data_IF_635363693543
#
_entry.id   IF_635363693543
#
_cell.length_a   1.000
_cell.length_b   1.000
_cell.length_c   1.000
_cell.angle_alpha   90.00
_cell.angle_beta   90.00
_cell.angle_gamma   90.00
#
_symmetry.space_group_name_H-M   'P 1'
#
loop_
_entity.id
_entity.type
_entity.pdbx_description
1 polymer ?
#
# COMPACT_ATOMS: atom_id res chain seq x y z
N UNK A 1 56.93 -10.11 -22.01
CA UNK A 1 56.65 -9.29 -21.48
C UNK A 1 54.60 -9.28 -22.01
N UNK A 2 54.17 -9.35 -23.64
CA UNK A 2 53.12 -9.36 -23.53
C UNK A 2 52.08 -10.69 -23.17
N UNK A 3 52.69 -11.77 -22.62
CA UNK A 3 51.35 -12.69 -22.22
C UNK A 3 51.41 -11.91 -20.75
N UNK A 4 52.16 -11.58 -20.18
CA UNK A 4 52.09 -10.87 -18.77
C UNK A 4 50.97 -9.60 -18.67
N UNK A 5 51.33 -8.67 -19.77
CA UNK A 5 50.30 -7.51 -20.36
C UNK A 5 48.88 -8.18 -20.01
N UNK A 6 48.36 -9.34 -21.32
CA UNK A 6 47.49 -9.85 -21.44
C UNK A 6 46.51 -10.61 -20.22
N UNK A 7 47.91 -11.09 -19.46
CA UNK A 7 46.69 -11.58 -17.99
C UNK A 7 46.65 -10.23 -17.16
N UNK A 8 47.54 -9.34 -16.93
CA UNK A 8 46.77 -8.18 -16.19
C UNK A 8 45.67 -7.36 -16.69
N UNK A 9 45.60 -7.05 -18.04
CA UNK A 9 44.40 -6.95 -18.86
C UNK A 9 42.88 -8.04 -18.69
N UNK A 10 43.35 -9.41 -18.46
CA UNK A 10 41.79 -10.32 -18.33
C UNK A 10 41.17 -10.32 -16.52
N UNK A 11 42.45 -10.19 -16.21
CA UNK A 11 42.17 -9.76 -14.50
C UNK A 11 41.32 -8.73 -14.19
N UNK A 12 41.68 -7.71 -14.74
CA UNK A 12 41.59 -6.07 -15.06
C UNK A 12 39.71 -5.96 -15.03
N UNK A 13 39.61 -6.73 -16.44
CA UNK A 13 38.32 -6.94 -16.85
C UNK A 13 37.30 -7.83 -16.22
N UNK A 14 37.74 -9.00 -15.52
CA UNK A 14 37.27 -10.03 -14.80
C UNK A 14 36.66 -9.61 -13.29
N UNK A 15 37.84 -8.58 -12.97
CA UNK A 15 37.59 -7.88 -11.79
C UNK A 15 36.54 -6.22 -12.44
N UNK A 16 36.46 -5.51 -13.22
CA UNK A 16 35.34 -4.92 -13.71
C UNK A 16 33.97 -5.64 -13.75
N UNK A 17 34.18 -6.48 -14.31
CA UNK A 17 32.83 -7.26 -14.45
C UNK A 17 31.92 -7.70 -12.92
N UNK A 18 33.18 -8.94 -12.74
CA UNK A 18 32.84 -9.05 -10.85
C UNK A 18 32.29 -8.08 -10.29
N UNK A 19 33.04 -6.29 -10.52
CA UNK A 19 32.33 -5.08 -9.53
C UNK A 19 31.19 -4.34 -10.01
N UNK A 20 31.04 -4.34 -11.38
CA UNK A 20 29.95 -4.16 -12.50
C UNK A 20 28.95 -5.16 -11.92
N UNK A 21 28.57 -6.57 -11.63
CA UNK A 21 27.83 -7.41 -11.35
C UNK A 21 27.60 -7.26 -9.93
N UNK A 22 28.61 -7.38 -9.03
CA UNK A 22 28.10 -6.84 -7.84
C UNK A 22 27.34 -5.84 -7.38
N UNK A 23 27.85 -4.55 -8.17
CA UNK A 23 27.20 -3.11 -8.18
C UNK A 23 25.98 -3.31 -8.57
N UNK A 24 25.28 -4.43 -9.22
CA UNK A 24 24.11 -4.44 -9.66
C UNK A 24 23.07 -5.18 -8.55
N UNK A 25 23.38 -5.63 -7.40
CA UNK A 25 22.84 -6.42 -6.60
C UNK A 25 22.40 -5.61 -5.39
N UNK A 26 21.97 -4.28 -6.08
CA UNK A 26 21.24 -3.78 -5.05
C UNK A 26 20.00 -4.24 -4.71
N UNK A 27 19.29 -4.25 -3.23
CA UNK A 27 18.01 -4.65 -3.17
C UNK A 27 17.05 -3.51 -4.35
N UNK A 28 16.01 -4.23 -4.77
CA UNK A 28 15.12 -3.79 -5.42
C UNK A 28 13.55 -4.05 -5.49
N UNK A 29 12.57 -3.11 -5.51
CA UNK A 29 11.50 -3.34 -5.24
C UNK A 29 10.81 -4.17 -5.99
N UNK A 30 10.13 -5.24 -5.95
CA UNK A 30 9.18 -6.51 -6.56
C UNK A 30 7.70 -6.09 -6.38
N UNK A 31 7.21 -5.50 -7.54
CA UNK A 31 5.96 -5.05 -7.04
C UNK A 31 5.48 -4.40 -5.77
N UNK A 32 5.80 -3.35 -5.78
CA UNK A 32 6.03 -2.37 -4.38
C UNK A 32 4.01 -2.49 -4.49
N UNK A 33 3.28 -3.20 -3.59
CA UNK A 33 1.74 -2.91 -3.23
C UNK A 33 1.32 -1.62 -2.40
N UNK A 34 1.58 -1.61 -1.16
CA UNK A 34 1.51 -0.36 0.07
C UNK A 34 2.34 0.23 0.40
N UNK A 35 2.22 1.07 1.00
CA UNK A 35 3.68 2.23 2.19
C UNK A 35 3.14 2.91 2.99
N UNK A 36 3.66 3.27 3.98
CA UNK A 36 3.49 3.53 5.20
C UNK A 36 4.60 4.36 5.95
N UNK A 37 4.60 4.84 7.09
CA UNK A 37 5.71 5.78 6.95
C UNK A 37 5.77 5.28 8.54
N UNK A 38 6.81 5.02 9.30
CA UNK A 38 7.83 4.37 10.61
C UNK A 38 8.58 6.02 11.01
N UNK A 39 7.82 6.90 12.17
CA UNK A 39 8.57 7.96 12.15
C UNK A 39 9.44 8.00 13.11
N UNK A 40 9.26 6.51 14.14
CA UNK A 40 10.90 5.88 15.25
C UNK A 40 11.87 5.83 14.07
N UNK A 41 11.40 4.90 13.43
CA UNK A 41 12.86 4.74 12.07
C UNK A 41 12.90 5.29 11.20
N UNK A 42 12.54 6.49 11.53
CA UNK A 42 12.41 7.92 10.10
C UNK A 42 12.66 7.48 8.55
N UNK A 43 11.70 6.36 8.13
CA UNK A 43 11.70 5.62 6.83
C UNK A 43 10.66 4.71 6.11
N UNK A 44 10.00 4.91 5.26
CA UNK A 44 8.84 4.10 4.69
C UNK A 44 9.12 2.95 4.68
N UNK A 45 8.31 1.52 5.03
CA UNK A 45 7.49 0.36 5.17
C UNK A 45 7.14 0.21 3.90
N UNK A 46 7.34 -0.42 2.70
CA UNK A 46 6.95 -1.51 1.70
C UNK A 46 6.77 -2.28 1.46
N UNK A 47 5.12 -2.79 1.36
CA UNK A 47 5.14 -4.20 1.07
C UNK A 47 5.73 -4.43 -0.36
N UNK A 48 6.13 -5.58 -0.90
CA UNK A 48 6.72 -6.52 -1.92
C UNK A 48 6.01 -7.54 -2.40
N UNK A 49 4.64 -7.76 -3.03
CA UNK A 49 4.16 -8.68 -3.36
C UNK A 49 4.41 -10.07 -3.98
N UNK A 50 5.71 -9.64 -4.82
CA UNK A 50 6.42 -10.18 -5.88
C UNK A 50 7.85 -11.42 -4.97
N UNK A 51 8.09 -10.43 -3.75
CA UNK A 51 9.35 -11.03 -3.32
C UNK A 51 8.83 -11.30 -1.66
N UNK A 52 7.70 -11.22 -1.18
CA UNK A 52 7.07 -11.42 0.06
C UNK A 52 7.70 -11.17 1.08
N UNK A 53 7.93 -9.66 0.99
CA UNK A 53 9.19 -8.87 1.76
C UNK A 53 7.98 -7.23 2.00
N UNK A 54 9.08 -6.94 3.82
CA UNK A 54 8.61 -5.70 3.53
C UNK A 54 10.08 -4.75 3.63
N UNK A 55 10.03 -3.89 2.58
CA UNK A 55 11.54 -3.53 2.54
C UNK A 55 11.12 -1.85 3.09
N UNK A 56 12.06 -1.52 3.54
CA UNK A 56 12.87 0.09 4.28
C UNK A 56 13.58 0.88 3.33
N UNK A 57 12.65 1.87 3.26
CA UNK A 57 13.27 2.99 2.46
C UNK A 57 13.45 4.18 3.04
N UNK A 58 14.66 5.54 3.16
CA UNK A 58 15.18 6.20 3.73
C UNK A 58 14.21 7.35 2.86
N UNK A 59 14.74 8.55 3.80
CA UNK A 59 14.00 9.68 3.20
C UNK A 59 14.41 10.34 1.92
N UNK A 60 15.92 9.81 1.76
CA UNK A 60 16.74 9.96 0.71
C UNK A 60 16.48 9.19 -0.33
N UNK A 61 15.48 7.83 -0.20
CA UNK A 61 15.13 6.69 -1.61
C UNK A 61 15.92 5.46 -1.68
N UNK A 62 17.03 5.46 -0.21
CA UNK A 62 17.77 4.24 -0.47
C UNK A 62 16.96 3.20 0.29
N UNK A 63 17.11 1.85 -0.48
CA UNK A 63 16.47 0.86 0.23
C UNK A 63 17.52 0.19 0.82
N UNK A 64 16.85 -0.80 1.95
CA UNK A 64 17.05 -1.44 2.64
C UNK A 64 16.14 -2.54 3.20
N UNK A 65 17.29 -3.77 3.45
CA UNK A 65 15.86 -5.35 3.49
C UNK A 65 15.29 -4.75 5.34
N UNK A 66 14.25 -5.03 4.95
CA UNK A 66 13.37 -4.58 6.96
C UNK A 66 13.16 -6.49 6.99
N UNK A 67 12.19 -7.13 6.54
CA UNK A 67 11.34 -8.47 6.46
C UNK A 67 11.62 -9.17 5.37
N UNK A 68 12.80 -9.76 4.73
CA UNK A 68 13.31 -10.18 3.81
C UNK A 68 12.19 -11.55 3.55
N UNK A 69 11.19 -12.07 2.41
CA UNK A 69 10.59 -13.54 2.40
C UNK A 69 9.91 -13.56 3.67
N UNK A 70 9.28 -13.10 4.68
CA UNK A 70 8.56 -12.94 5.69
C UNK A 70 6.98 -13.56 5.48
N UNK A 71 6.96 -13.11 4.28
CA UNK A 71 5.62 -12.94 3.94
C UNK A 71 4.78 -13.80 2.88
N UNK A 72 4.03 -14.41 2.22
CA UNK A 72 3.76 -15.27 1.04
C UNK A 72 3.46 -14.19 0.05
N UNK A 73 2.40 -12.90 0.61
CA UNK A 73 1.63 -12.39 -0.62
C UNK A 73 1.13 -10.45 -0.07
N UNK A 74 2.35 -10.24 1.17
CA UNK A 74 2.11 -9.03 1.64
C UNK A 74 1.42 -7.83 0.61
N UNK A 75 -0.16 -6.83 0.97
CA UNK A 75 -0.52 -6.36 0.08
C UNK A 75 -0.63 -5.00 1.00
N UNK A 76 -1.87 -5.13 2.07
CA UNK A 76 -1.95 -3.66 2.34
C UNK A 76 -1.17 -3.21 3.97
N UNK A 77 -0.84 -2.45 4.00
CA UNK A 77 -0.24 -2.16 5.42
C UNK A 77 -0.10 -1.42 6.07
N UNK A 78 -0.56 -1.21 6.94
CA UNK A 78 -1.20 0.18 8.45
C UNK A 78 -0.01 0.05 9.55
N UNK A 79 0.72 1.21 10.08
CA UNK A 79 1.42 1.12 10.91
C UNK A 79 0.68 2.12 12.23
N UNK A 80 0.67 1.11 13.21
CA UNK A 80 0.17 2.05 14.06
C UNK A 80 0.45 1.72 15.97
N UNK A 81 0.68 2.44 16.24
CA UNK A 81 1.79 2.12 17.67
C UNK A 81 2.50 0.98 17.83
N UNK A 82 3.46 1.38 16.99
CA UNK A 82 4.84 0.56 16.69
C UNK A 82 3.85 -0.89 16.36
N UNK A 83 3.34 -1.43 15.83
CA UNK A 83 2.97 -2.37 15.15
C UNK A 83 2.40 -2.19 13.85
N UNK A 84 3.09 -2.64 12.97
CA UNK A 84 2.75 -2.85 11.83
C UNK A 84 1.71 -4.45 11.59
N UNK A 85 0.59 -3.83 10.63
CA UNK A 85 -0.45 -4.84 10.19
C UNK A 85 -0.21 -5.00 8.94
N UNK A 86 -0.29 -6.28 8.15
CA UNK A 86 0.09 -6.53 7.01
C UNK A 86 -0.82 -7.53 6.65
N UNK A 87 -1.53 -7.34 5.22
CA UNK A 87 -2.38 -7.82 4.87
C UNK A 87 -1.85 -9.08 4.08
N UNK A 88 -2.28 -10.31 4.05
CA UNK A 88 -1.92 -11.62 3.50
C UNK A 88 -3.53 -11.93 2.96
N UNK A 89 -3.27 -12.97 2.14
CA UNK A 89 -4.76 -13.43 1.10
C UNK A 89 -5.47 -13.71 2.38
N UNK A 90 -5.59 -14.51 2.86
CA UNK A 90 -6.58 -15.04 4.43
C UNK A 90 -6.62 -14.49 5.96
N UNK A 91 -5.48 -13.60 5.84
CA UNK A 91 -4.90 -13.23 7.40
C UNK A 91 -4.07 -12.18 7.53
N UNK A 92 -3.98 -11.36 8.37
CA UNK A 92 -3.33 -10.21 9.03
C UNK A 92 -2.35 -10.58 9.88
N UNK A 93 -0.14 -10.35 9.60
CA UNK A 93 0.26 -10.72 10.14
C UNK A 93 0.49 -9.18 10.99
N UNK A 94 0.99 -9.25 12.53
CA UNK A 94 1.10 -8.04 13.21
C UNK A 94 2.89 -8.60 13.49
N UNK A 95 2.91 -7.31 13.21
CA UNK A 95 4.65 -7.20 13.63
C UNK A 95 5.44 -5.91 14.14
N UNK A 96 6.30 -6.49 15.17
CA UNK A 96 6.53 -5.27 16.04
C UNK A 96 7.65 -4.61 15.10
N UNK A 97 7.86 -3.23 14.98
CA UNK A 97 8.12 -2.72 13.96
C UNK A 97 9.65 -2.51 14.52
N UNK A 98 9.92 -2.57 15.61
CA UNK A 98 11.20 -2.05 16.09
C UNK A 98 11.94 -3.46 16.59
N UNK A 99 11.50 -4.53 16.83
CA UNK A 99 12.18 -5.71 16.34
C UNK A 99 12.52 -6.37 15.12
N UNK A 100 11.49 -5.62 14.26
CA UNK A 100 11.12 -6.80 13.45
C UNK A 100 10.97 -7.94 13.16
N UNK A 101 9.83 -8.58 14.02
CA UNK A 101 9.39 -9.88 14.30
C UNK A 101 7.76 -10.19 14.13
N UNK A 102 7.38 -10.78 13.77
CA UNK A 102 6.21 -11.29 13.53
C UNK A 102 5.40 -11.19 14.91
N UNK A 103 4.55 -10.84 15.46
CA UNK A 103 4.33 -11.04 17.07
C UNK A 103 2.84 -11.69 17.40
N UNK A 104 2.07 -11.50 16.20
CA UNK A 104 0.61 -12.23 15.98
C UNK A 104 0.22 -12.31 14.32
N UNK A 105 -0.83 -13.10 14.53
CA UNK A 105 -1.39 -13.17 13.47
C UNK A 105 -2.99 -13.48 13.38
N UNK A 106 -3.49 -13.20 12.99
CA UNK A 106 -5.16 -13.36 12.39
C UNK A 106 -6.15 -13.21 11.71
N UNK A 107 -6.49 -14.60 11.57
CA UNK A 107 -6.98 -15.70 10.69
C UNK A 107 -8.13 -14.38 10.76
N UNK A 108 -8.71 -14.94 9.16
CA UNK A 108 -10.00 -13.93 8.96
C UNK A 108 -10.27 -15.05 7.90
N UNK A 109 -11.65 -15.92 9.57
CA UNK A 109 -12.40 -16.97 8.58
C UNK A 109 -13.34 -16.28 7.34
N UNK A 110 -13.54 -17.20 6.17
CA UNK A 110 -13.91 -17.04 4.91
C UNK A 110 -13.82 -15.81 4.03
N UNK A 111 -12.32 -15.67 4.43
CA UNK A 111 -11.28 -14.91 3.52
C UNK A 111 -11.00 -15.34 2.76
N UNK A 112 -10.73 -14.37 0.85
CA UNK A 112 -10.96 -14.80 -0.62
C UNK A 112 -9.59 -14.38 -0.49
N UNK A 113 -9.37 -13.13 -0.50
CA UNK A 113 -8.64 -12.33 -1.42
C UNK A 113 -7.99 -10.97 -0.29
N UNK A 114 -7.61 -11.07 0.94
CA UNK A 114 -8.00 -9.87 1.66
C UNK A 114 -6.45 -8.75 1.07
N UNK A 115 -6.95 -7.23 1.06
CA UNK A 115 -6.19 -6.40 0.34
C UNK A 115 -5.47 -5.40 0.88
N UNK A 116 -6.76 -4.90 1.29
CA UNK A 116 -5.90 -3.16 2.37
C UNK A 116 -6.34 -3.40 3.51
N UNK A 117 -5.81 -2.76 4.29
CA UNK A 117 -7.02 -2.51 5.87
C UNK A 117 -6.68 -0.92 6.26
N UNK A 118 -7.87 -0.11 7.18
CA UNK A 118 -7.92 0.74 7.95
C UNK A 118 -8.07 0.83 9.67
N UNK A 119 -7.61 1.06 10.15
CA UNK A 119 -7.29 1.01 11.74
C UNK A 119 -8.58 2.83 11.95
N UNK A 120 -9.29 2.09 13.26
CA UNK A 120 -10.63 2.84 13.49
C UNK A 120 -9.47 3.52 14.83
N UNK A 121 -9.72 4.97 15.50
CA UNK A 121 -9.03 4.97 16.99
C UNK A 121 -9.55 3.88 17.72
N UNK A 122 -10.49 3.07 17.81
CA UNK A 122 -11.22 2.30 18.97
C UNK A 122 -10.51 0.71 18.62
N UNK A 123 -9.37 0.77 17.71
CA UNK A 123 -8.45 -0.55 17.66
C UNK A 123 -9.81 -1.22 16.73
N UNK A 124 -10.42 -1.26 15.89
CA UNK A 124 -11.21 -2.11 15.47
C UNK A 124 -10.22 -2.29 13.83
N UNK A 125 -10.20 -3.40 12.67
CA UNK A 125 -9.29 -3.48 11.67
C UNK A 125 -10.74 -3.37 10.55
N UNK A 126 -10.92 -2.52 9.31
CA UNK A 126 -11.66 -3.01 8.29
C UNK A 126 -11.13 -3.13 7.81
N UNK A 127 -11.14 -4.54 6.50
CA UNK A 127 -10.25 -5.20 5.83
C UNK A 127 -10.83 -5.40 4.38
N UNK A 128 -10.42 -5.05 3.22
CA UNK A 128 -11.03 -5.06 1.99
C UNK A 128 -10.46 -6.55 1.65
N UNK A 129 -11.53 -7.27 1.10
CA UNK A 129 -11.59 -8.86 0.70
C UNK A 129 -12.14 -8.75 -1.21
N UNK A 130 -11.31 -8.24 -1.79
CA UNK A 130 -11.28 -8.41 -3.04
C UNK A 130 -11.87 -9.58 -3.85
N UNK A 131 -11.38 -10.73 -3.32
CA UNK A 131 -11.90 -11.60 -4.06
C UNK A 131 -13.40 -11.91 -3.48
N UNK A 132 -13.50 -11.67 -1.89
CA UNK A 132 -14.69 -11.79 -1.43
C UNK A 132 -16.01 -10.73 -1.25
N UNK A 133 -15.60 -10.02 -2.23
CA UNK A 133 -16.96 -8.91 -2.72
C UNK A 133 -17.05 -8.26 -1.32
N UNK A 134 -16.65 -7.94 -0.50
CA UNK A 134 -16.71 -7.82 1.16
C UNK A 134 -15.38 -6.53 1.76
N UNK A 135 -15.79 -6.31 2.68
CA UNK A 135 -15.41 -5.82 3.92
C UNK A 135 -15.15 -6.53 5.38
N UNK A 136 -14.22 -7.10 5.84
CA UNK A 136 -14.01 -7.58 7.39
C UNK A 136 -13.79 -6.46 7.87
N UNK A 137 -14.60 -6.47 9.45
CA UNK A 137 -14.16 -5.83 10.20
C UNK A 137 -13.89 -6.40 11.75
N UNK A 138 -12.52 -6.44 12.17
CA UNK A 138 -11.89 -7.77 13.62
C UNK A 138 -11.36 -6.50 14.27
N UNK A 139 -12.07 -7.50 15.28
CA UNK A 139 -11.51 -6.35 16.72
C UNK A 139 -10.44 -7.65 17.26
N UNK A 140 -9.36 -7.07 17.36
CA UNK A 140 -7.81 -7.71 17.82
C UNK A 140 -8.44 -7.72 19.00
N UNK A 141 -9.07 -7.17 20.07
CA UNK A 141 -8.99 -7.85 21.48
C UNK A 141 -9.86 -8.57 21.97
N UNK A 142 -10.90 -8.50 20.94
CA UNK A 142 -11.82 -9.56 21.15
C UNK A 142 -12.02 -11.26 20.26
N UNK A 143 -11.13 -10.86 19.33
CA UNK A 143 -10.59 -11.73 18.24
C UNK A 143 -11.84 -12.12 17.48
N UNK A 144 -13.00 -11.31 17.59
CA UNK A 144 -14.33 -11.55 16.90
C UNK A 144 -13.75 -10.78 15.19
N UNK A 145 -14.93 -11.30 14.56
CA UNK A 145 -15.27 -10.76 13.39
C UNK A 145 -16.16 -10.31 12.95
N UNK A 146 -16.99 -9.22 12.07
CA UNK A 146 -18.12 -9.01 11.01
C UNK A 146 -17.71 -8.49 9.71
N UNK A 147 -18.35 -9.46 8.77
CA UNK A 147 -18.65 -9.08 7.39
C UNK A 147 -19.75 -8.13 7.17
N UNK A 148 -19.34 -7.09 6.28
CA UNK A 148 -19.59 -6.27 5.88
C UNK A 148 -20.27 -6.65 4.14
N UNK A 149 -21.58 -7.07 3.50
CA UNK A 149 -21.64 -7.54 2.23
C UNK A 149 -22.97 -6.05 1.91
N UNK A 150 -22.19 -5.62 0.81
CA UNK A 150 -23.35 -4.48 -0.07
C UNK A 150 -23.21 -5.28 -1.68
N UNK A 151 -23.98 -4.71 -2.29
CA UNK A 151 -23.77 -4.95 -3.96
C UNK A 151 -23.06 -3.79 -4.31
N UNK A 152 -22.99 -2.71 -3.55
CA UNK A 152 -22.07 -1.66 -4.00
C UNK A 152 -20.62 -2.24 -4.06
N UNK A 153 -20.25 -3.11 -3.16
CA UNK A 153 -18.73 -3.95 -2.92
C UNK A 153 -18.34 -4.45 -3.91
N UNK A 154 -17.94 -4.19 -5.16
CA UNK A 154 -17.97 -5.03 -6.50
C UNK A 154 -15.77 -5.00 -6.54
N UNK A 155 -15.10 -6.10 -5.96
CA UNK A 155 -13.71 -6.38 -5.78
C UNK A 155 -13.35 -4.77 -5.08
N UNK A 156 -13.83 -4.78 -3.90
CA UNK A 156 -12.82 -3.52 -2.79
C UNK A 156 -11.44 -3.67 -2.80
N UNK A 157 -10.79 -2.61 -2.89
CA UNK A 157 -9.76 -2.58 -3.12
C UNK A 157 -9.02 -1.40 -1.93
N UNK A 158 -8.40 -0.13 -2.24
CA UNK A 158 -7.95 0.55 -1.42
C UNK A 158 -8.79 1.09 -0.36
N UNK A 159 -8.64 1.11 1.16
CA UNK A 159 -9.88 1.56 2.11
C UNK A 159 -8.87 2.04 3.04
N UNK A 160 -9.68 3.61 3.18
CA UNK A 160 -9.14 4.89 4.01
C UNK A 160 -10.11 5.46 4.99
N UNK A 161 -9.88 5.88 6.60
CA UNK A 161 -10.24 5.85 7.39
C UNK A 161 -10.41 7.49 7.68
N UNK A 162 -11.93 8.13 7.38
CA UNK A 162 -11.72 9.35 7.81
C UNK A 162 -12.75 9.66 8.82
N UNK A 163 -11.83 10.02 10.17
CA UNK A 163 -11.89 9.92 11.32
C UNK A 163 -13.03 11.25 11.88
N UNK A 164 -12.92 12.34 11.46
CA UNK A 164 -13.68 13.14 11.16
C UNK A 164 -15.16 13.05 10.89
N UNK A 165 -15.28 11.99 10.23
CA UNK A 165 -16.72 11.60 9.50
C UNK A 165 -17.38 10.54 9.69
N UNK A 166 -16.42 10.08 10.64
CA UNK A 166 -16.55 8.47 10.98
C UNK A 166 -17.06 7.18 10.16
N UNK A 167 -16.31 7.55 9.07
CA UNK A 167 -16.52 7.13 8.08
C UNK A 167 -15.18 6.52 7.10
N UNK A 168 -15.08 4.89 6.80
CA UNK A 168 -14.57 4.27 5.45
C UNK A 168 -14.41 5.09 4.28
N UNK A 169 -13.71 5.20 3.63
CA UNK A 169 -13.67 5.40 2.16
C UNK A 169 -13.38 4.35 1.56
N UNK A 170 -13.96 3.66 0.42
CA UNK A 170 -13.69 2.28 -0.20
C UNK A 170 -13.75 2.46 -1.95
N UNK A 171 -12.83 2.26 -2.24
CA UNK A 171 -12.61 2.02 -3.93
C UNK A 171 -12.39 0.54 -4.64
N UNK A 172 -13.48 0.26 -5.19
CA UNK A 172 -13.51 -1.13 -5.58
C UNK A 172 -12.87 -1.40 -7.08
N UNK A 173 -11.81 -2.02 -7.41
CA UNK A 173 -10.85 -2.64 -8.44
C UNK A 173 -12.40 -3.39 -9.81
N UNK A 174 -12.88 -2.23 -10.37
CA UNK A 174 -14.19 -2.81 -11.09
C UNK A 174 -14.35 -1.53 -12.37
N UNK A 175 -14.80 -1.71 -12.97
CA UNK A 175 -15.38 -1.28 -14.03
C UNK A 175 -16.76 0.32 -13.73
N UNK A 176 -16.43 1.71 -14.10
CA UNK A 176 -16.89 2.98 -13.74
C UNK A 176 -16.88 2.84 -12.06
N UNK A 177 -16.14 2.65 -10.99
CA UNK A 177 -16.74 2.52 -9.69
C UNK A 177 -16.62 3.45 -9.04
N UNK A 178 -18.13 3.82 -8.65
CA UNK A 178 -17.80 5.04 -7.17
C UNK A 178 -17.16 4.75 -6.28
N UNK A 179 -17.16 6.14 -5.88
CA UNK A 179 -16.55 5.65 -4.19
C UNK A 179 -17.44 5.68 -3.31
N UNK A 180 -16.93 4.61 -2.72
CA UNK A 180 -18.03 4.26 -1.27
C UNK A 180 -17.45 4.91 0.19
N UNK A 181 -18.90 4.96 0.68
CA UNK A 181 -18.49 5.24 2.45
C UNK A 181 -19.27 4.31 2.88
N UNK A 182 -18.48 3.86 4.39
CA UNK A 182 -19.35 2.73 4.98
C UNK A 182 -19.02 3.34 6.27
N UNK A 183 -20.32 3.57 7.05
CA UNK A 183 -20.36 4.07 8.26
C UNK A 183 -19.69 3.20 9.46
N UNK A 184 -18.98 3.39 10.11
CA UNK A 184 -18.30 3.31 11.35
C UNK A 184 -18.94 2.70 12.30
N UNK A 185 -20.13 3.58 12.56
CA UNK A 185 -21.16 2.50 13.42
C UNK A 185 -22.20 1.79 12.91
N UNK A 186 -23.02 2.16 12.58
CA UNK A 186 -23.83 1.54 11.67
C UNK A 186 -23.89 -0.02 10.36
N UNK A 187 -22.44 0.20 10.38
CA UNK A 187 -21.62 -0.64 9.22
C UNK A 187 -22.53 -0.05 7.65
N UNK A 188 -23.14 0.41 7.37
CA UNK A 188 -24.20 0.88 6.38
C UNK A 188 -23.12 1.33 5.20
N UNK A 189 -23.35 0.87 4.08
CA UNK A 189 -22.13 1.08 2.33
C UNK A 189 -23.50 2.07 2.10
N UNK A 190 -22.76 3.10 1.21
CA UNK A 190 -23.51 3.94 0.30
C UNK A 190 -22.59 4.30 -0.25
N UNK A 191 -22.61 4.87 -1.58
CA UNK A 191 -21.88 5.39 -2.58
C UNK A 191 -21.71 7.10 -2.06
N UNK A 192 -20.28 7.81 -1.84
CA UNK A 192 -20.17 8.67 -1.90
C UNK A 192 -19.82 9.40 -2.81
N UNK A 193 -19.55 9.30 -3.96
CA UNK A 193 -19.36 9.90 -5.20
C UNK A 193 -19.56 9.22 -6.07
N UNK A 194 -19.96 9.29 -7.49
CA UNK A 194 -20.07 8.91 -8.46
C UNK A 194 -18.80 8.94 -9.42
N UNK A 195 -18.12 8.13 -10.07
CA UNK A 195 -17.16 8.12 -11.05
C UNK A 195 -17.42 7.78 -12.15
N UNK A 196 -16.37 8.46 -12.82
CA UNK A 196 -16.09 7.56 -14.44
C UNK A 196 -15.26 6.59 -14.48
N UNK A 197 -13.85 6.68 -13.66
CA UNK A 197 -12.86 5.55 -13.68
C UNK A 197 -13.11 4.83 -13.92
N UNK A 198 -12.04 3.67 -13.35
CA UNK A 198 -11.94 2.17 -13.60
C UNK A 198 -10.78 1.57 -13.05
N UNK A 199 -11.24 0.34 -12.20
CA UNK A 199 -10.10 0.00 -11.53
C UNK A 199 -9.49 0.48 -10.43
N UNK A 200 -10.09 1.13 -9.70
CA UNK A 200 -9.38 2.03 -8.11
C UNK A 200 -9.00 1.18 -7.34
N UNK A 201 -7.54 1.30 -7.12
CA UNK A 201 -7.14 1.09 -6.31
C UNK A 201 -6.53 1.65 -5.02
N UNK A 202 -5.57 1.96 -5.04
CA UNK A 202 -5.24 2.82 -3.69
C UNK A 202 -6.34 4.09 -3.65
N UNK A 203 -6.59 4.51 -2.15
CA UNK A 203 -6.90 5.57 -1.49
C UNK A 203 -6.55 6.20 -0.38
N UNK A 204 -6.31 7.67 -0.41
CA UNK A 204 -5.77 8.61 0.94
C UNK A 204 -6.53 9.67 0.80
N UNK A 205 -6.24 10.37 2.42
CA UNK A 205 -6.72 11.46 2.78
C UNK A 205 -6.02 12.47 3.16
N UNK A 206 -5.63 13.50 3.20
CA UNK A 206 -4.55 14.02 3.90
C UNK A 206 -5.52 15.12 4.89
N UNK A 207 -4.61 16.29 5.75
CA UNK A 207 -5.35 16.72 6.50
C UNK A 207 -6.44 17.90 6.78
N UNK A 208 -6.26 18.35 5.38
CA UNK A 208 -7.18 19.18 4.42
C UNK A 208 -8.48 18.26 4.88
N UNK A 209 -8.59 17.25 4.21
CA UNK A 209 -9.69 16.40 4.13
C UNK A 209 -9.82 16.36 2.24
N UNK A 210 -8.92 16.18 1.51
CA UNK A 210 -8.93 15.92 0.61
C UNK A 210 -8.82 14.76 -0.13
N UNK A 211 -9.61 14.09 -0.86
CA UNK A 211 -9.22 12.48 -0.98
C UNK A 211 -8.59 12.54 -2.51
N UNK A 212 -7.62 11.19 -2.01
CA UNK A 212 -6.57 11.03 -4.03
C UNK A 212 -7.13 9.51 -3.58
N UNK A 213 -6.78 9.21 -4.94
CA UNK A 213 -7.31 7.46 -5.28
C UNK A 213 -6.80 7.11 -6.93
N UNK A 214 -6.26 5.97 -7.13
CA UNK A 214 -5.28 6.29 -8.24
C UNK A 214 -6.55 4.86 -9.00
N UNK A 215 -6.16 4.90 -10.43
CA UNK A 215 -6.81 4.27 -11.29
C UNK A 215 -5.81 3.44 -12.34
N UNK A 216 -6.16 3.02 -12.45
CA UNK A 216 -5.28 1.56 -13.24
C UNK A 216 -5.18 1.98 -14.79
N UNK A 217 -6.84 1.72 -15.01
CA UNK A 217 -7.61 1.92 -16.51
C UNK A 217 -7.14 3.31 -16.74
N UNK A 218 -7.02 4.58 -16.34
CA UNK A 218 -6.71 5.64 -17.05
C UNK A 218 -5.42 6.02 -16.58
N UNK A 219 -4.18 5.17 -15.49
CA UNK A 219 -3.15 5.53 -15.45
C UNK A 219 -2.85 6.72 -14.57
N UNK A 220 -3.76 7.00 -13.87
CA UNK A 220 -3.89 8.52 -13.18
C UNK A 220 -4.19 8.43 -11.85
N UNK A 221 -3.74 9.71 -10.64
CA UNK A 221 -4.22 9.87 -9.81
C UNK A 221 -5.12 10.74 -9.36
N UNK A 222 -6.74 10.52 -8.85
CA UNK A 222 -7.50 11.63 -9.26
C UNK A 222 -7.96 12.32 -7.54
N UNK A 223 -8.09 13.53 -7.26
CA UNK A 223 -8.00 14.24 -6.43
C UNK A 223 -9.55 14.77 -6.23
N UNK A 224 -9.87 14.67 -5.44
CA UNK A 224 -11.11 15.45 -4.44
C UNK A 224 -11.07 16.29 -3.94
N UNK A 225 -11.31 17.75 -3.98
CA UNK A 225 -10.61 18.69 -3.02
C UNK A 225 -11.77 18.78 -2.09
N UNK A 226 -11.05 19.49 -1.20
CA UNK A 226 -11.82 19.76 -0.12
C UNK A 226 -13.45 19.55 -0.13
N UNK A 227 -13.77 20.55 -0.76
CA UNK A 227 -15.23 21.07 -1.17
C UNK A 227 -16.51 19.98 -1.47
N UNK A 228 -15.28 18.97 -2.13
CA UNK A 228 -15.65 17.27 -2.55
C UNK A 228 -17.07 17.41 -4.05
N UNK A 229 -16.72 18.22 -4.46
CA UNK A 229 -17.73 18.77 -5.75
C UNK A 229 -17.28 18.74 -6.97
N UNK A 230 -16.18 18.13 -7.15
CA UNK A 230 -15.38 17.58 -8.58
C UNK A 230 -14.23 16.81 -8.21
N UNK A 231 -13.68 16.59 -9.52
CA UNK A 231 -11.79 16.02 -9.74
C UNK A 231 -11.25 16.91 -10.37
N UNK A 232 -10.05 16.30 -9.77
CA UNK A 232 -8.65 17.07 -10.36
C UNK A 232 -7.87 16.14 -10.79
N UNK A 233 -7.74 16.05 -12.38
CA UNK A 233 -7.12 15.05 -12.89
C UNK A 233 -5.74 15.50 -13.67
N UNK A 234 -5.02 16.44 -12.80
CA UNK A 234 -3.65 16.71 -13.28
C UNK A 234 -2.71 15.83 -13.52
N UNK A 235 -2.51 14.44 -12.52
CA UNK A 235 -1.61 14.01 -11.86
C UNK A 235 -2.09 12.29 -13.03
N UNK A 236 -1.30 12.59 -14.27
CA UNK A 236 -1.23 11.71 -15.00
C UNK A 236 0.38 11.06 -15.37
N UNK A 237 -0.12 9.66 -16.23
CA UNK A 237 1.21 8.87 -16.17
C UNK A 237 1.66 7.87 -15.15
N UNK A 238 0.65 7.87 -14.31
CA UNK A 238 0.96 6.64 -12.97
C UNK A 238 0.59 5.19 -13.58
N UNK A 239 0.77 4.85 -14.11
CA UNK A 239 0.70 3.56 -15.05
C UNK A 239 1.04 2.27 -13.46
N UNK A 240 0.11 1.61 -13.11
CA UNK A 240 -0.21 0.80 -11.75
C UNK A 240 0.43 1.30 -10.76
N UNK A 241 0.16 2.30 -10.40
CA UNK A 241 -0.01 3.00 -9.58
C UNK A 241 -1.14 2.00 -8.33
N UNK A 242 -0.38 1.51 -7.39
CA UNK A 242 -0.86 0.99 -6.46
C UNK A 242 -1.73 1.70 -4.96
N UNK A 243 -1.43 1.18 -3.86
CA UNK A 243 -2.46 1.49 -3.23
C UNK A 243 -1.42 2.98 -2.45
N UNK A 244 -1.68 4.31 -2.49
CA UNK A 244 -1.17 5.44 -1.91
C UNK A 244 -1.53 5.84 -0.91
N UNK A 245 -0.38 6.57 -0.10
CA UNK A 245 -0.47 6.66 1.27
C UNK A 245 0.07 8.70 1.27
N UNK A 246 -0.87 9.34 1.89
CA UNK A 246 -0.38 10.64 2.03
C UNK A 246 0.56 10.53 3.54
N UNK A 247 2.10 11.26 3.32
CA UNK A 247 2.93 11.56 4.34
C UNK A 247 2.74 12.64 4.65
N UNK A 248 2.44 13.39 5.99
CA UNK A 248 1.60 14.49 6.82
C UNK A 248 3.18 15.48 6.52
N UNK A 249 4.11 14.69 6.93
CA UNK A 249 5.45 15.16 7.28
C UNK A 249 5.90 16.02 6.38
N UNK A 250 6.09 15.32 5.15
CA UNK A 250 6.58 16.21 3.87
C UNK A 250 5.82 16.66 2.49
N UNK A 251 4.07 16.96 3.36
CA UNK A 251 3.47 16.94 2.15
C UNK A 251 2.86 16.51 0.77
N UNK A 252 3.41 15.09 0.97
CA UNK A 252 3.12 14.30 -0.40
C UNK A 252 2.57 13.48 -0.29
N UNK A 253 2.42 12.90 -1.44
CA UNK A 253 2.03 11.37 -1.92
C UNK A 253 2.81 10.75 -2.07
N UNK A 254 2.92 9.50 -1.34
CA UNK A 254 3.96 8.13 -1.52
C UNK A 254 2.98 7.33 -2.11
N UNK A 255 3.78 6.99 -3.65
CA UNK A 255 3.20 5.84 -4.76
C UNK A 255 3.98 5.03 -5.25
N UNK A 256 3.77 3.66 -4.65
CA UNK A 256 3.94 2.81 -5.13
C UNK A 256 3.57 2.52 -6.18
N UNK A 257 4.14 1.76 -7.51
CA UNK A 257 4.02 2.05 -9.22
C UNK A 257 4.74 0.30 -9.01
N UNK A 258 3.48 -0.58 -8.85
CA UNK A 258 3.72 -1.78 -8.43
C UNK A 258 4.30 -2.29 -10.15
N UNK A 259 3.72 -2.04 -11.08
CA UNK A 259 3.86 -2.40 -12.26
C UNK A 259 5.92 -1.92 -12.97
N UNK A 260 6.14 -0.91 -12.46
CA UNK A 260 7.24 -0.55 -12.59
C UNK A 260 8.57 -0.69 -11.56
N UNK A 261 8.34 -1.11 -10.19
CA UNK A 261 9.13 -1.97 -9.32
C UNK A 261 9.29 -0.23 -9.06
N UNK A 262 8.87 0.61 -7.95
CA UNK A 262 9.65 2.02 -7.86
C UNK A 262 8.79 2.41 -7.31
N UNK A 263 9.12 3.19 -6.25
CA UNK A 263 7.78 4.44 -5.59
C UNK A 263 8.02 5.82 -6.22
N UNK A 264 6.84 6.88 -6.29
CA UNK A 264 7.22 7.66 -6.72
C UNK A 264 6.89 8.68 -5.59
N UNK A 265 7.33 10.12 -5.47
CA UNK A 265 6.80 10.75 -4.24
C UNK A 265 6.19 12.26 -5.26
N UNK A 266 5.22 12.43 -4.71
CA UNK A 266 4.22 13.94 -5.51
C UNK A 266 4.30 14.50 -4.37
N UNK A 267 4.45 16.12 -4.52
CA UNK A 267 4.77 16.97 -3.53
C UNK A 267 3.20 17.39 -3.71
N UNK A 268 2.54 18.06 -2.89
CA UNK A 268 1.21 18.40 -2.40
C UNK A 268 1.24 20.09 -2.08
N UNK A 269 0.73 20.77 -3.25
CA UNK A 269 1.10 22.65 -2.79
C UNK A 269 -0.48 22.73 -1.79
#
# INVERSE_FOLDING_TARGET
MKKIILIILALFIVTALLFWALGRTGLRLDKPESVTYDPIGARFLISNVGSGSIVAMDNDGKLSAYMPGAFKSPKGIFLADGKLYVTEPTQIQVVDVANASIIDTYLIEGAAGLNDLALTEHGLLYITDTLGDCVYVYDPVTKTQEKIISPLLDKPNGIVYDRPRWQMFVVNNSARSPILSIDVRSKETSIFMDTIYSQLDGIAIDDLGRIYFSSWAESMIIEIPQEQNRFITNLKGYEGAADIYYHLPGNELIVPMLKQNRIERISLD
#
